data_IF_278196433027
#
_entry.id   IF_278196433027
#
_cell.length_a   1.000
_cell.length_b   1.000
_cell.length_c   1.000
_cell.angle_alpha   90.00
_cell.angle_beta   90.00
_cell.angle_gamma   90.00
#
_symmetry.space_group_name_H-M   'P 1'
#
loop_
_entity.id
_entity.type
_entity.pdbx_description
1 polymer ?
#
# COMPACT_ATOMS: atom_id res chain seq x y z
N UNK A 1 57.45 -5.20 -37.56
CA UNK A 1 56.31 -4.73 -38.36
C UNK A 1 55.13 -5.48 -38.30
N UNK A 2 54.53 -5.56 -37.20
CA UNK A 2 53.03 -5.82 -37.48
C UNK A 2 52.14 -5.62 -35.73
N UNK A 3 51.19 -4.22 -35.75
CA UNK A 3 50.35 -3.99 -35.00
C UNK A 3 49.51 -5.10 -34.69
N UNK A 4 49.27 -5.73 -33.25
CA UNK A 4 47.63 -6.37 -33.47
C UNK A 4 46.76 -5.96 -32.47
N UNK A 5 45.73 -5.01 -33.05
CA UNK A 5 45.24 -3.92 -32.35
C UNK A 5 43.97 -5.09 -31.65
N UNK A 6 43.99 -4.00 -30.22
CA UNK A 6 42.63 -4.31 -29.41
C UNK A 6 42.09 -3.66 -29.84
N UNK A 7 40.62 -4.18 -29.85
CA UNK A 7 38.82 -4.22 -29.58
C UNK A 7 38.35 -4.73 -28.58
N UNK A 8 38.16 -4.25 -27.62
CA UNK A 8 37.31 -4.61 -26.50
C UNK A 8 35.90 -4.03 -26.98
N UNK A 9 34.93 -5.27 -27.22
CA UNK A 9 33.53 -5.14 -27.33
C UNK A 9 32.76 -4.43 -25.63
N UNK A 10 32.99 -3.04 -25.18
CA UNK A 10 32.13 -3.09 -24.21
C UNK A 10 30.74 -2.40 -24.50
N UNK A 11 30.26 -3.51 -24.33
CA UNK A 11 28.25 -3.50 -24.56
C UNK A 11 28.30 -2.35 -23.38
N UNK A 12 27.66 -1.13 -23.91
CA UNK A 12 27.11 -0.31 -23.55
C UNK A 12 25.43 -0.69 -23.48
N UNK A 13 25.32 -1.36 -22.56
CA UNK A 13 24.01 -1.45 -21.51
C UNK A 13 23.09 -0.26 -21.26
N UNK A 14 22.14 0.41 -22.08
CA UNK A 14 21.61 1.62 -21.91
C UNK A 14 20.75 1.12 -21.37
N UNK A 15 20.79 1.74 -19.58
CA UNK A 15 19.53 1.33 -18.66
C UNK A 15 18.32 2.32 -19.45
N UNK A 16 17.68 2.54 -19.94
CA UNK A 16 16.61 3.21 -20.14
C UNK A 16 16.05 3.34 -18.60
N UNK A 17 16.99 4.22 -18.13
CA UNK A 17 15.41 5.05 -17.23
C UNK A 17 14.25 5.44 -18.07
N UNK A 18 13.30 5.14 -18.14
CA UNK A 18 11.92 5.97 -18.88
C UNK A 18 11.80 7.07 -17.51
N UNK A 19 11.95 8.28 -18.01
CA UNK A 19 11.41 9.21 -17.28
C UNK A 19 9.94 9.43 -17.27
N UNK A 20 9.65 8.68 -16.22
CA UNK A 20 8.04 8.67 -15.56
C UNK A 20 8.06 10.22 -15.40
N UNK A 21 6.97 10.46 -16.59
CA UNK A 21 6.62 11.84 -16.75
C UNK A 21 4.96 11.84 -15.74
N UNK A 22 5.21 13.44 -14.94
CA UNK A 22 3.48 13.34 -14.51
C UNK A 22 2.56 13.27 -15.55
N UNK A 23 1.50 12.33 -15.65
CA UNK A 23 0.29 12.39 -16.39
C UNK A 23 -0.48 13.84 -16.12
N UNK A 24 -0.51 14.42 -17.70
CA UNK A 24 -1.33 15.89 -17.41
C UNK A 24 -3.05 15.54 -17.92
N UNK A 25 -3.44 14.91 -17.25
CA UNK A 25 -4.80 14.38 -17.43
C UNK A 25 -6.04 15.44 -18.04
N UNK A 26 -5.21 16.90 -17.64
CA UNK A 26 -6.19 17.89 -18.62
C UNK A 26 -5.93 17.93 -19.78
N UNK A 27 -4.74 17.84 -20.37
CA UNK A 27 -4.70 18.00 -21.99
C UNK A 27 -4.32 17.06 -22.28
N UNK A 28 -4.42 15.45 -21.81
CA UNK A 28 -4.53 14.51 -22.61
C UNK A 28 -5.28 13.29 -22.05
N UNK A 29 -5.72 12.42 -22.79
CA UNK A 29 -6.14 10.79 -22.45
C UNK A 29 -5.40 9.63 -22.20
N UNK A 30 -5.03 9.16 -21.23
CA UNK A 30 -4.49 7.51 -21.50
C UNK A 30 -5.20 6.44 -20.96
N UNK A 31 -4.33 5.85 -21.83
CA UNK A 31 -5.04 4.25 -22.06
C UNK A 31 -3.70 3.15 -21.75
N UNK A 32 -4.15 2.07 -20.94
CA UNK A 32 -3.59 1.37 -20.87
C UNK A 32 -4.13 -0.36 -21.76
N UNK A 33 -3.30 -0.62 -22.15
CA UNK A 33 -3.37 -1.69 -23.35
C UNK A 33 -2.84 -3.29 -22.93
N UNK A 34 -3.43 -4.37 -22.73
CA UNK A 34 -2.67 -5.64 -22.82
C UNK A 34 -2.45 -5.97 -24.18
N UNK A 35 -1.27 -5.92 -24.98
CA UNK A 35 -1.11 -6.48 -26.41
C UNK A 35 -0.64 -7.76 -26.05
N UNK A 36 -0.89 -8.73 -26.98
CA UNK A 36 -0.17 -9.74 -27.38
C UNK A 36 0.93 -9.87 -28.45
N UNK A 37 1.44 -11.05 -28.22
CA UNK A 37 2.94 -11.11 -29.00
C UNK A 37 2.99 -11.41 -30.52
N UNK A 38 2.09 -10.92 -30.90
CA UNK A 38 1.15 -10.87 -32.65
C UNK A 38 1.23 -9.29 -33.14
N UNK A 39 1.47 -8.49 -32.25
CA UNK A 39 1.80 -6.87 -32.33
C UNK A 39 3.24 -6.36 -31.32
N UNK A 40 3.22 -5.46 -31.61
CA UNK A 40 4.44 -4.31 -31.19
C UNK A 40 3.45 -3.27 -31.00
N UNK A 41 3.72 -2.37 -29.78
CA UNK A 41 2.88 -0.92 -29.08
C UNK A 41 3.24 -0.08 -30.08
N UNK A 42 4.36 0.11 -30.95
CA UNK A 42 4.57 0.53 -32.09
C UNK A 42 3.38 1.02 -32.99
N UNK A 43 2.91 -0.43 -33.29
CA UNK A 43 2.10 -0.70 -34.41
C UNK A 43 0.75 -0.49 -34.18
N UNK A 44 0.74 -0.85 -32.53
CA UNK A 44 -0.91 -0.68 -32.15
C UNK A 44 -0.80 0.74 -32.06
N UNK A 45 0.07 1.85 -31.32
CA UNK A 45 0.11 3.05 -31.32
C UNK A 45 -0.36 3.81 -32.58
N UNK A 46 0.62 3.36 -33.71
CA UNK A 46 0.21 4.26 -35.19
C UNK A 46 -0.86 3.30 -35.46
N UNK A 47 -1.48 2.63 -35.77
CA UNK A 47 -2.99 2.20 -35.88
C UNK A 47 -4.25 3.46 -35.15
N UNK A 48 -4.07 3.73 -33.86
CA UNK A 48 -5.14 4.24 -33.01
C UNK A 48 -4.66 5.66 -33.03
N UNK A 49 -3.52 6.15 -33.54
CA UNK A 49 -2.97 7.25 -33.86
C UNK A 49 -2.94 7.67 -32.13
N UNK A 50 -2.14 7.06 -31.37
CA UNK A 50 -1.76 7.88 -29.84
C UNK A 50 -0.16 7.60 -30.02
N UNK A 51 0.37 8.24 -29.07
CA UNK A 51 1.88 7.84 -28.75
C UNK A 51 1.88 6.94 -27.30
N UNK A 52 3.25 6.09 -27.04
CA UNK A 52 3.39 4.83 -26.83
C UNK A 52 4.18 5.38 -25.06
N UNK A 53 3.64 5.34 -24.26
CA UNK A 53 4.67 6.24 -23.24
C UNK A 53 5.53 4.69 -22.86
N UNK A 54 5.16 4.03 -22.48
CA UNK A 54 6.05 3.12 -22.27
C UNK A 54 5.30 1.64 -21.29
N UNK A 55 6.11 0.55 -20.80
CA UNK A 55 5.50 -0.58 -20.19
C UNK A 55 4.81 0.23 -18.49
N UNK A 56 3.76 -0.39 -17.98
CA UNK A 56 3.01 -0.29 -17.06
C UNK A 56 3.67 -1.36 -16.30
N UNK A 57 4.82 -0.34 -15.36
CA UNK A 57 5.42 -1.15 -13.92
C UNK A 57 5.92 -2.60 -14.32
N UNK A 58 5.83 -3.63 -14.02
CA UNK A 58 6.22 -4.69 -13.54
C UNK A 58 4.98 -5.61 -14.66
N UNK A 59 4.33 -4.62 -15.05
CA UNK A 59 3.71 -5.68 -16.50
C UNK A 59 3.50 -5.72 -17.62
N UNK A 60 4.66 -6.74 -17.83
CA UNK A 60 5.83 -6.69 -19.08
C UNK A 60 4.92 -6.18 -20.83
N UNK A 61 3.46 -6.57 -20.36
CA UNK A 61 2.55 -7.10 -21.50
C UNK A 61 1.37 -6.00 -21.66
N UNK A 62 1.67 -4.76 -20.93
CA UNK A 62 0.54 -4.07 -20.43
C UNK A 62 1.54 -2.48 -20.93
N UNK A 63 0.84 -2.07 -21.64
CA UNK A 63 1.74 -0.62 -22.18
C UNK A 63 0.47 0.31 -22.23
N UNK A 64 1.10 1.92 -21.59
CA UNK A 64 0.90 2.98 -21.07
C UNK A 64 0.78 3.38 -22.76
N UNK A 65 -0.16 4.19 -23.13
CA UNK A 65 -0.64 5.09 -24.57
C UNK A 65 -1.46 6.40 -23.98
N UNK A 66 -0.83 7.47 -24.85
CA UNK A 66 -1.09 8.72 -24.77
C UNK A 66 -2.16 9.54 -26.09
N UNK A 67 -3.49 10.20 -25.80
CA UNK A 67 -3.70 10.68 -26.96
C UNK A 67 -3.98 12.22 -26.35
N UNK A 68 -3.84 13.71 -27.03
CA UNK A 68 -4.40 14.81 -26.97
C UNK A 68 -6.20 14.68 -26.15
N UNK A 69 -6.44 15.30 -25.63
CA UNK A 69 -7.85 14.72 -24.65
C UNK A 69 -9.18 15.14 -25.68
N UNK A 70 -9.92 14.16 -26.00
CA UNK A 70 -10.85 14.05 -26.96
C UNK A 70 -12.51 14.05 -25.88
N UNK A 71 -13.30 14.21 -26.75
CA UNK A 71 -14.70 14.32 -26.14
C UNK A 71 -15.49 12.83 -25.89
N UNK A 72 -14.77 11.62 -26.74
CA UNK A 72 -14.90 10.30 -27.05
C UNK A 72 -13.76 9.14 -26.00
N UNK A 73 -13.80 8.18 -26.15
CA UNK A 73 -13.23 7.10 -26.12
C UNK A 73 -12.64 6.83 -27.45
N UNK A 74 -10.81 7.60 -27.46
CA UNK A 74 -10.73 6.91 -28.91
C UNK A 74 -10.86 5.53 -29.33
N UNK A 75 -9.99 4.32 -28.32
CA UNK A 75 -9.73 3.29 -28.09
C UNK A 75 -11.00 2.28 -28.61
N UNK A 76 -11.91 2.64 -27.77
CA UNK A 76 -13.28 1.99 -28.24
C UNK A 76 -14.03 2.28 -29.31
N UNK A 77 -14.09 3.21 -29.60
CA UNK A 77 -14.30 3.62 -31.02
C UNK A 77 -13.73 2.87 -32.25
N UNK A 78 -12.31 2.88 -32.34
CA UNK A 78 -11.55 1.99 -32.95
C UNK A 78 -11.87 0.45 -33.30
N UNK A 79 -11.94 0.27 -31.90
CA UNK A 79 -12.31 -1.19 -31.09
C UNK A 79 -13.78 -1.76 -32.08
N UNK A 80 -14.88 -0.60 -31.54
CA UNK A 80 -15.80 -1.00 -32.14
C UNK A 80 -16.14 -1.13 -33.91
N UNK A 81 -15.10 0.41 -34.17
CA UNK A 81 -15.34 -0.22 -35.87
C UNK A 81 -15.17 -0.80 -36.32
N UNK A 82 -13.54 -1.79 -35.75
CA UNK A 82 -12.33 -2.69 -35.96
C UNK A 82 -13.53 -3.93 -36.20
N UNK A 83 -14.01 -4.61 -35.01
CA UNK A 83 -15.88 -5.50 -34.98
C UNK A 83 -16.36 -5.08 -36.29
N UNK A 84 -17.01 -3.69 -36.85
CA UNK A 84 -18.04 -4.13 -37.52
C UNK A 84 -16.88 -4.54 -39.08
N UNK A 85 -16.06 -4.08 -39.28
CA UNK A 85 -15.19 -4.23 -40.59
C UNK A 85 -15.14 -5.95 -40.69
N UNK A 86 -14.71 -6.36 -39.57
CA UNK A 86 -14.70 -8.30 -39.60
C UNK A 86 -15.78 -9.06 -39.33
N UNK A 87 -17.02 -8.50 -39.84
CA UNK A 87 -18.38 -9.12 -40.57
C UNK A 87 -18.22 -9.46 -42.09
N UNK A 88 -17.51 -9.04 -42.64
CA UNK A 88 -16.59 -9.56 -43.62
C UNK A 88 -15.57 -10.68 -43.54
N UNK A 89 -15.33 -11.67 -44.12
CA UNK A 89 -14.34 -12.51 -43.72
C UNK A 89 -13.34 -12.20 -44.39
N UNK A 90 -11.90 -12.44 -43.60
CA UNK A 90 -10.86 -12.39 -44.17
C UNK A 90 -9.66 -11.05 -44.16
N UNK A 91 -10.41 -10.31 -43.13
CA UNK A 91 -9.26 -8.94 -42.60
C UNK A 91 -8.59 -8.83 -41.23
N UNK A 92 -7.46 -9.22 -41.24
CA UNK A 92 -6.72 -9.00 -39.98
C UNK A 92 -5.99 -7.90 -39.57
N UNK A 93 -6.65 -7.34 -38.65
CA UNK A 93 -6.12 -5.73 -38.11
C UNK A 93 -5.28 -6.25 -37.01
N UNK A 94 -4.33 -5.24 -36.91
CA UNK A 94 -3.08 -5.16 -35.65
C UNK A 94 -4.10 -5.06 -34.31
N UNK A 95 -5.38 -4.58 -34.01
CA UNK A 95 -6.02 -4.13 -33.37
C UNK A 95 -6.55 -5.72 -32.64
N UNK A 96 -6.19 -6.68 -33.04
CA UNK A 96 -7.29 -8.00 -32.70
C UNK A 96 -6.09 -8.37 -31.56
N UNK A 97 -4.52 -7.92 -31.63
CA UNK A 97 -3.59 -8.11 -30.65
C UNK A 97 -4.26 -7.19 -29.28
N UNK A 98 -5.09 -6.68 -29.21
CA UNK A 98 -5.54 -5.81 -27.99
C UNK A 98 -6.64 -6.71 -27.56
N UNK A 99 -5.85 -7.41 -25.96
CA UNK A 99 -6.52 -8.37 -25.11
C UNK A 99 -7.37 -7.48 -23.80
N UNK A 100 -7.03 -6.54 -23.61
CA UNK A 100 -7.47 -5.72 -22.81
C UNK A 100 -7.41 -3.50 -23.20
N UNK A 101 -8.23 -3.40 -22.70
CA UNK A 101 -8.09 -2.00 -22.87
C UNK A 101 -8.81 -1.19 -21.66
N UNK A 102 -8.22 -0.06 -21.13
CA UNK A 102 -8.46 0.88 -19.91
C UNK A 102 -8.24 2.28 -20.15
N UNK A 103 -9.29 3.11 -20.40
CA UNK A 103 -9.26 4.22 -20.29
C UNK A 103 -8.31 4.63 -18.84
N UNK A 104 -7.56 5.54 -18.51
CA UNK A 104 -7.26 6.18 -17.31
C UNK A 104 -8.11 7.25 -17.03
N UNK A 105 -8.15 7.22 -15.44
CA UNK A 105 -8.73 8.35 -15.31
C UNK A 105 -8.15 8.52 -13.47
N UNK A 106 -7.73 10.11 -13.18
CA UNK A 106 -7.10 10.46 -11.98
C UNK A 106 -8.57 10.55 -11.24
N UNK A 107 -9.11 10.00 -10.07
CA UNK A 107 -10.16 9.94 -9.31
C UNK A 107 -9.27 9.99 -7.59
N UNK A 108 -9.87 10.82 -7.05
CA UNK A 108 -10.15 10.47 -5.20
C UNK A 108 -11.57 9.66 -5.38
N UNK A 109 -10.44 8.18 -5.10
CA UNK A 109 -12.15 6.87 -4.52
C UNK A 109 -11.62 6.61 -3.24
N UNK A 110 -10.13 6.05 -3.14
CA UNK A 110 -9.13 5.76 -2.17
C UNK A 110 -9.84 6.51 -0.93
N UNK A 111 -9.43 6.06 0.65
CA UNK A 111 -9.95 6.95 1.43
C UNK A 111 -8.97 6.06 2.91
N UNK A 112 -7.82 7.23 3.48
CA UNK A 112 -7.18 6.35 4.36
C UNK A 112 -8.20 6.03 5.57
N UNK A 113 -7.91 4.80 6.46
CA UNK A 113 -8.77 4.82 7.72
C UNK A 113 -8.83 5.65 8.64
N UNK A 114 -9.06 6.83 8.52
CA UNK A 114 -9.16 7.60 9.92
C UNK A 114 -10.58 7.10 10.84
N UNK A 115 -10.59 7.09 12.04
CA UNK A 115 -11.36 6.56 12.84
C UNK A 115 -12.75 8.13 12.73
N UNK A 116 -13.82 7.56 13.01
CA UNK A 116 -14.81 8.32 12.27
C UNK A 116 -15.14 9.07 14.03
N UNK A 117 -15.67 10.56 14.17
CA UNK A 117 -16.64 10.49 15.42
C UNK A 117 -17.77 9.40 16.12
N UNK A 118 -17.22 9.29 16.93
CA UNK A 118 -18.75 8.32 17.52
C UNK A 118 -20.15 8.70 17.04
N UNK A 119 -21.13 8.29 16.50
CA UNK A 119 -22.55 8.74 16.36
C UNK A 119 -23.53 8.50 17.80
N UNK A 120 -23.96 9.69 17.81
CA UNK A 120 -24.89 10.09 18.73
C UNK A 120 -25.61 8.95 19.93
N UNK A 121 -25.89 7.60 19.10
CA UNK A 121 -26.19 6.69 19.94
C UNK A 121 -25.35 5.88 20.29
N UNK A 122 -24.06 5.68 20.23
CA UNK A 122 -22.58 5.45 20.85
C UNK A 122 -22.92 5.85 22.43
N UNK A 123 -23.75 5.24 23.20
CA UNK A 123 -23.38 5.50 24.15
C UNK A 123 -21.75 4.46 24.82
N UNK A 124 -20.48 5.49 24.51
CA UNK A 124 -19.31 4.73 24.94
C UNK A 124 -19.16 3.57 25.78
N UNK A 125 -18.57 2.76 25.65
CA UNK A 125 -18.01 1.85 26.92
C UNK A 125 -17.68 2.56 27.76
N UNK A 126 -18.29 2.68 28.88
CA UNK A 126 -18.21 2.88 30.40
C UNK A 126 -16.82 3.68 30.68
N UNK A 127 -16.74 5.13 30.11
CA UNK A 127 -14.76 5.56 30.62
C UNK A 127 -14.53 4.89 31.71
N UNK A 128 -13.16 4.77 31.69
CA UNK A 128 -12.49 3.70 32.55
C UNK A 128 -13.24 3.12 33.72
N UNK A 129 -13.59 2.03 33.81
CA UNK A 129 -13.36 1.17 34.91
C UNK A 129 -11.70 1.47 35.69
N UNK A 130 -11.30 1.75 36.22
CA UNK A 130 -10.46 2.49 36.70
C UNK A 130 -9.12 1.25 36.36
N UNK A 131 -8.40 2.04 35.46
CA UNK A 131 -7.15 1.22 34.56
C UNK A 131 -6.76 0.73 36.63
N UNK A 132 -6.69 -0.67 36.71
CA UNK A 132 -6.21 -1.16 37.54
C UNK A 132 -5.00 -0.76 38.28
N UNK A 133 -4.50 -0.88 39.60
CA UNK A 133 -3.31 -0.46 39.33
C UNK A 133 -2.19 -1.32 38.63
N UNK A 134 -1.17 -0.71 38.14
CA UNK A 134 -0.04 -1.86 37.39
C UNK A 134 -0.07 -2.96 38.13
N UNK A 135 -0.17 -3.90 37.28
CA UNK A 135 0.10 -5.41 38.53
C UNK A 135 1.85 -5.30 38.44
N UNK A 136 2.50 -5.31 40.05
CA UNK A 136 3.63 -5.24 40.86
C UNK A 136 4.74 -6.38 39.90
N UNK A 137 3.74 -7.40 39.85
CA UNK A 137 4.91 -8.29 38.78
C UNK A 137 5.03 -7.81 37.38
N UNK A 138 3.95 -7.71 37.12
CA UNK A 138 4.45 -6.72 35.29
C UNK A 138 5.47 -6.13 35.18
N UNK A 139 4.92 -4.76 35.84
CA UNK A 139 6.00 -3.81 36.14
C UNK A 139 7.62 -3.98 36.16
N UNK A 140 7.83 -5.05 37.21
CA UNK A 140 9.34 -5.23 36.83
C UNK A 140 9.34 -6.10 36.09
N UNK A 141 8.72 -7.02 35.21
CA UNK A 141 8.72 -7.51 33.86
C UNK A 141 8.89 -7.00 32.55
N UNK A 142 8.24 -5.49 32.74
CA UNK A 142 8.09 -4.50 31.56
C UNK A 142 9.68 -3.96 32.20
N UNK A 143 10.42 -3.87 33.42
CA UNK A 143 11.42 -2.85 33.55
C UNK A 143 12.92 -4.20 33.32
N UNK A 144 12.38 -4.87 33.16
CA UNK A 144 13.42 -6.01 32.97
C UNK A 144 14.01 -6.08 31.84
N UNK A 145 12.73 -6.49 30.82
CA UNK A 145 12.36 -6.72 29.57
C UNK A 145 13.32 -4.98 28.87
N UNK A 146 13.16 -3.52 29.09
CA UNK A 146 13.61 -2.48 28.75
C UNK A 146 14.89 -2.32 29.40
N UNK A 147 15.51 -3.22 30.29
CA UNK A 147 17.13 -3.28 30.93
C UNK A 147 17.88 -3.78 29.92
N UNK A 148 17.07 -5.36 30.00
CA UNK A 148 17.92 -6.44 28.64
C UNK A 148 18.19 -6.07 27.81
N UNK A 149 16.83 -5.34 27.16
CA UNK A 149 17.05 -5.03 25.44
C UNK A 149 17.47 -3.13 25.38
N UNK A 150 18.11 -2.76 26.64
CA UNK A 150 18.38 -1.32 26.42
C UNK A 150 17.51 -0.54 26.31
N UNK A 151 16.26 -0.39 26.16
CA UNK A 151 14.85 0.46 26.02
C UNK A 151 14.94 1.65 26.62
N UNK A 152 14.98 2.52 25.95
CA UNK A 152 15.46 4.08 27.04
C UNK A 152 14.22 4.86 26.33
N UNK A 153 12.98 4.30 25.25
CA UNK A 153 12.11 4.96 24.44
C UNK A 153 10.91 5.90 25.50
N UNK A 154 10.71 7.16 25.73
CA UNK A 154 9.78 7.41 27.00
C UNK A 154 8.72 7.43 26.88
N UNK A 155 7.93 6.54 25.78
CA UNK A 155 6.71 6.13 25.68
C UNK A 155 6.10 4.83 25.95
N UNK A 156 7.43 4.39 25.92
CA UNK A 156 7.43 2.69 25.70
C UNK A 156 6.14 2.18 26.64
N UNK A 157 6.68 2.92 28.21
CA UNK A 157 5.85 2.29 29.10
C UNK A 157 4.05 2.75 28.93
N UNK A 158 3.86 3.57 28.07
CA UNK A 158 2.16 3.89 27.54
C UNK A 158 2.17 2.69 26.94
N UNK A 159 2.81 2.29 25.72
CA UNK A 159 2.28 1.50 24.54
C UNK A 159 1.95 0.22 25.13
N UNK A 160 0.90 0.38 25.94
CA UNK A 160 0.18 -0.80 26.61
C UNK A 160 -0.36 -2.18 25.56
N UNK A 161 -0.58 -1.58 24.37
CA UNK A 161 -0.18 -2.58 22.75
C UNK A 161 0.81 -3.60 22.62
N UNK A 162 2.25 -3.35 23.13
CA UNK A 162 3.40 -3.89 23.24
C UNK A 162 3.57 -4.85 24.81
N UNK A 163 3.06 -3.85 25.93
CA UNK A 163 3.23 -4.95 27.04
C UNK A 163 2.26 -4.08 27.75
N UNK A 164 1.57 -4.80 28.25
CA UNK A 164 0.04 -4.05 29.21
C UNK A 164 0.85 -4.21 30.50
N UNK A 165 0.48 -3.62 31.31
CA UNK A 165 1.11 -3.88 33.05
C UNK A 165 -0.10 -3.70 33.65
N UNK A 166 -1.24 -3.18 33.06
CA UNK A 166 -2.67 -2.90 34.00
C UNK A 166 -3.24 -4.53 33.23
N UNK A 167 -4.02 -4.88 31.95
CA UNK A 167 -4.45 -5.94 31.78
C UNK A 167 -3.72 -6.99 31.23
N UNK A 168 -3.27 -7.98 31.78
CA UNK A 168 -2.03 -8.63 31.37
C UNK A 168 -2.70 -9.72 30.36
N UNK A 169 -1.96 -9.78 29.42
CA UNK A 169 -2.09 -10.42 28.28
C UNK A 169 -3.48 -9.86 26.95
N UNK A 170 -3.68 -8.16 27.47
CA UNK A 170 -4.03 -7.37 26.42
C UNK A 170 -3.18 -6.73 25.60
N UNK A 171 -1.96 -7.37 25.20
CA UNK A 171 -1.04 -6.68 24.19
C UNK A 171 -1.12 -7.74 23.16
N UNK A 172 0.08 -7.73 22.24
CA UNK A 172 0.20 -8.55 20.99
C UNK A 172 1.62 -9.32 21.59
N UNK A 173 2.04 -9.36 22.87
CA UNK A 173 3.48 -10.50 23.60
C UNK A 173 4.16 -10.47 22.73
N UNK A 174 4.81 -9.20 22.31
CA UNK A 174 6.03 -9.36 21.14
C UNK A 174 7.22 -9.20 22.38
N UNK A 175 7.46 -8.96 23.70
CA UNK A 175 8.43 -8.57 24.44
C UNK A 175 9.06 -10.40 24.67
N UNK A 176 8.50 -11.21 24.56
CA UNK A 176 8.65 -12.68 24.34
C UNK A 176 9.86 -12.83 23.20
N UNK A 177 9.85 -12.64 22.00
CA UNK A 177 9.96 -12.62 21.11
C UNK A 177 11.15 -11.69 20.40
N UNK A 178 11.36 -10.31 21.10
CA UNK A 178 12.30 -10.00 21.40
C UNK A 178 13.64 -10.43 22.18
N UNK A 179 12.69 -11.22 23.16
CA UNK A 179 13.93 -11.36 24.22
C UNK A 179 15.10 -12.27 23.30
N UNK A 180 14.33 -13.04 22.54
CA UNK A 180 14.65 -14.40 22.01
C UNK A 180 15.61 -13.78 20.46
N UNK A 181 15.89 -12.48 20.46
CA UNK A 181 16.92 -12.18 19.32
C UNK A 181 16.04 -11.54 18.06
N UNK A 182 14.43 -12.11 18.08
CA UNK A 182 13.82 -11.79 16.77
C UNK A 182 13.10 -10.05 16.54
N UNK A 183 13.38 -8.94 15.81
CA UNK A 183 13.18 -7.97 16.15
C UNK A 183 12.61 -7.11 14.72
N UNK A 184 12.50 -7.87 13.74
CA UNK A 184 12.29 -7.48 12.17
C UNK A 184 13.81 -7.11 11.52
N UNK A 185 14.70 -7.74 11.80
CA UNK A 185 15.92 -7.84 11.43
C UNK A 185 15.73 -8.52 10.18
N UNK A 186 16.32 -7.23 9.24
CA UNK A 186 16.20 -8.10 7.29
C UNK A 186 15.47 -8.11 6.70
N UNK A 187 13.68 -7.83 7.37
CA UNK A 187 12.09 -7.35 6.65
C UNK A 187 12.25 -6.14 6.94
N UNK A 188 12.21 -5.84 5.28
CA UNK A 188 11.13 -4.64 4.71
C UNK A 188 9.46 -4.39 4.74
N UNK A 189 9.19 -3.39 5.14
CA UNK A 189 8.01 -2.91 5.21
C UNK A 189 7.49 -2.22 4.43
N UNK A 190 6.90 -1.98 3.22
CA UNK A 190 6.16 -0.35 2.86
C UNK A 190 4.45 -0.06 3.23
N UNK A 191 4.64 0.95 3.84
CA UNK A 191 3.06 1.89 3.81
C UNK A 191 2.95 2.50 3.02
N UNK A 192 1.69 1.97 2.33
CA UNK A 192 1.30 2.36 1.08
C UNK A 192 -0.32 3.38 1.73
N UNK A 193 0.58 4.29 1.71
CA UNK A 193 -0.78 5.71 2.18
C UNK A 193 -0.25 7.10 1.67
N UNK A 194 -0.68 8.04 2.38
CA UNK A 194 -0.21 9.51 2.48
C UNK A 194 1.26 9.93 2.72
N UNK A 195 2.33 9.54 3.15
CA UNK A 195 3.42 9.98 2.83
C UNK A 195 4.27 8.81 3.67
N UNK A 196 5.53 9.36 4.20
CA UNK A 196 6.19 8.61 5.51
C UNK A 196 7.70 9.84 5.89
N UNK A 197 7.41 10.26 6.60
CA UNK A 197 8.53 11.64 7.75
C UNK A 197 9.18 10.78 7.63
N UNK A 198 10.39 10.66 6.54
CA UNK A 198 11.54 9.33 6.97
C UNK A 198 13.03 10.43 7.56
N UNK A 199 12.20 11.96 8.04
CA UNK A 199 13.31 12.31 8.89
C UNK A 199 12.98 12.69 10.05
N UNK A 200 11.78 12.05 10.60
CA UNK A 200 11.79 11.76 11.84
C UNK A 200 13.09 10.98 12.69
N UNK A 201 13.34 11.65 14.00
CA UNK A 201 14.28 10.89 14.77
C UNK A 201 13.89 9.60 15.12
N UNK A 202 12.57 9.13 15.28
CA UNK A 202 12.36 7.55 15.31
C UNK A 202 11.87 6.67 13.99
N UNK A 203 12.31 7.30 12.73
CA UNK A 203 12.26 6.38 11.61
C UNK A 203 13.35 7.03 10.67
N UNK A 204 14.40 7.66 11.15
CA UNK A 204 15.05 8.21 10.28
C UNK A 204 16.36 6.24 9.54
N UNK A 205 16.58 6.05 10.69
CA UNK A 205 17.77 5.14 10.74
C UNK A 205 17.07 3.68 10.23
N UNK A 206 15.54 3.34 10.49
CA UNK A 206 15.18 2.28 9.53
C UNK A 206 14.22 2.95 8.17
N UNK A 207 14.15 3.89 8.08
CA UNK A 207 13.89 4.33 6.41
C UNK A 207 14.36 3.66 5.12
N UNK A 208 13.62 3.31 4.36
CA UNK A 208 13.77 2.58 2.89
C UNK A 208 14.00 3.27 1.79
N UNK A 209 15.03 4.56 1.52
CA UNK A 209 14.63 5.01 0.31
C UNK A 209 14.14 3.95 -1.08
N UNK A 210 15.18 3.23 -1.07
CA UNK A 210 15.10 1.79 -1.87
C UNK A 210 13.87 1.16 -2.08
N UNK A 211 12.97 1.34 -1.57
CA UNK A 211 11.33 0.61 -1.11
C UNK A 211 10.37 1.75 -1.67
N UNK A 212 10.95 2.59 -1.49
CA UNK A 212 9.76 4.74 -1.40
C UNK A 212 9.81 4.71 -2.64
N UNK A 213 8.80 5.73 -2.89
CA UNK A 213 7.90 6.23 -3.63
C UNK A 213 6.99 6.97 -3.49
N UNK A 214 7.13 8.51 -3.68
CA UNK A 214 5.12 9.18 -4.05
C UNK A 214 5.28 9.48 -5.88
N UNK A 215 3.66 8.56 -5.47
CA UNK A 215 3.13 8.31 -7.17
C UNK A 215 2.29 9.30 -7.20
N UNK A 216 1.88 10.54 -5.92
CA UNK A 216 0.82 11.83 -6.08
C UNK A 216 2.18 12.99 -7.00
N UNK A 217 3.52 12.69 -6.38
CA UNK A 217 4.08 13.70 -7.53
C UNK A 217 4.96 13.69 -8.31
N UNK A 218 5.60 12.26 -8.47
CA UNK A 218 6.35 11.36 -9.25
C UNK A 218 7.74 11.54 -8.66
N UNK A 219 7.95 11.59 -7.42
CA UNK A 219 9.21 11.92 -6.89
C UNK A 219 9.81 10.75 -6.02
N UNK A 220 11.57 10.10 -6.12
CA UNK A 220 11.77 8.97 -5.31
C UNK A 220 11.59 9.28 -3.48
N UNK A 221 11.04 10.60 -3.12
CA UNK A 221 10.92 10.82 -1.23
C UNK A 221 9.48 10.70 -1.33
N UNK A 222 8.92 10.38 -0.75
CA UNK A 222 7.60 9.95 -0.37
C UNK A 222 7.23 10.68 1.05
N UNK A 223 8.01 12.15 1.07
CA UNK A 223 7.58 13.23 2.14
C UNK A 223 6.26 13.31 2.21
N UNK A 224 5.89 13.23 3.32
CA UNK A 224 3.69 13.99 3.54
C UNK A 224 4.27 15.48 3.10
N UNK A 225 3.40 16.10 2.44
CA UNK A 225 2.91 17.57 1.70
C UNK A 225 2.16 18.49 2.59
N UNK A 226 0.64 17.70 2.28
CA UNK A 226 -0.29 18.08 2.96
C UNK A 226 -0.29 18.28 4.74
N UNK A 227 -1.18 19.14 4.90
CA UNK A 227 -1.23 19.47 6.66
C UNK A 227 -1.45 18.14 7.19
N UNK A 228 -2.65 17.60 7.00
CA UNK A 228 -3.20 16.41 6.90
C UNK A 228 -2.26 14.79 6.71
N UNK A 229 -1.15 14.89 6.16
CA UNK A 229 -0.11 13.71 5.32
C UNK A 229 0.10 13.49 6.63
N UNK A 230 -0.40 12.60 7.50
CA UNK A 230 0.03 12.30 8.87
C UNK A 230 0.10 10.12 9.29
N UNK A 231 -1.03 10.01 8.06
CA UNK A 231 -1.69 8.58 8.92
C UNK A 231 -0.45 7.56 8.33
N UNK A 232 0.51 7.88 7.57
CA UNK A 232 1.68 6.75 6.82
C UNK A 232 2.63 7.33 7.44
N UNK A 233 2.74 8.37 8.33
CA UNK A 233 3.81 7.91 9.53
C UNK A 233 3.78 7.88 10.63
N UNK A 234 2.74 7.82 11.17
CA UNK A 234 1.57 6.93 12.54
C UNK A 234 2.17 5.70 12.33
N UNK A 235 1.58 4.94 11.22
CA UNK A 235 1.91 3.51 10.33
C UNK A 235 3.03 3.20 10.55
N UNK A 236 3.42 3.83 9.78
CA UNK A 236 5.23 3.52 10.00
C UNK A 236 5.83 3.77 11.18
N UNK A 237 5.67 4.10 12.28
CA UNK A 237 5.67 4.05 13.35
C UNK A 237 5.81 2.73 14.55
N UNK A 238 4.09 2.38 14.54
CA UNK A 238 3.98 1.16 15.04
C UNK A 238 4.33 0.29 14.37
N UNK A 239 5.14 -0.07 13.27
CA UNK A 239 5.77 -1.18 12.74
C UNK A 239 7.37 -1.05 12.95
N UNK A 240 7.92 0.31 12.98
CA UNK A 240 9.45 0.38 12.60
C UNK A 240 9.93 1.42 13.28
N UNK A 241 9.34 2.07 14.05
CA UNK A 241 9.73 3.33 15.49
C UNK A 241 11.37 2.32 15.81
N UNK A 242 12.16 3.52 15.66
CA UNK A 242 13.90 2.70 15.92
C UNK A 242 14.06 2.93 17.46
N UNK A 243 14.85 1.70 18.29
CA UNK A 243 14.68 1.54 19.63
C UNK A 243 15.93 2.89 20.13
N UNK A 244 15.56 4.00 20.37
CA UNK A 244 16.37 5.19 20.80
C UNK A 244 15.89 6.30 21.99
N UNK A 245 16.31 7.32 22.15
CA UNK A 245 15.68 8.12 23.19
C UNK A 245 14.17 8.97 22.85
N UNK A 246 13.87 8.45 22.04
CA UNK A 246 12.44 9.81 21.32
C UNK A 246 10.88 8.70 20.78
N UNK A 247 10.36 9.03 21.39
CA UNK A 247 8.93 8.95 21.65
C UNK A 247 9.07 7.75 21.88
N UNK A 248 8.89 6.06 21.07
CA UNK A 248 8.12 4.88 21.35
C UNK A 248 9.06 3.73 20.91
N UNK A 249 8.44 2.81 20.69
CA UNK A 249 8.85 1.56 19.62
C UNK A 249 8.25 0.71 18.69
N UNK A 250 8.45 0.49 17.66
CA UNK A 250 8.02 -0.21 16.24
C UNK A 250 8.01 -1.60 17.22
N UNK A 251 6.97 -2.54 16.75
CA UNK A 251 6.45 -4.16 16.93
C UNK A 251 8.09 -4.75 16.24
N UNK A 252 8.58 -4.37 14.88
CA UNK A 252 9.58 -4.87 14.05
C UNK A 252 11.13 -3.28 14.01
N UNK A 253 11.32 -2.91 15.23
CA UNK A 253 12.14 -1.83 15.63
C UNK A 253 13.60 -2.26 14.61
N UNK A 254 13.90 -3.20 14.28
CA UNK A 254 15.22 -3.52 13.30
C UNK A 254 14.60 -3.30 11.73
N UNK A 255 13.66 -3.50 11.76
CA UNK A 255 12.81 -3.44 10.51
C UNK A 255 13.25 -2.31 9.65
N UNK A 256 13.02 -2.88 8.42
CA UNK A 256 13.45 -1.24 7.17
C UNK A 256 11.93 -0.99 7.32
N UNK A 257 11.57 0.50 6.76
CA UNK A 257 10.26 1.33 6.72
C UNK A 257 10.60 1.81 5.46
N UNK A 258 9.85 1.29 4.09
CA UNK A 258 9.49 2.20 3.61
C UNK A 258 8.50 2.95 3.47
N UNK A 259 7.61 4.23 2.21
CA UNK A 259 6.75 4.71 1.98
C UNK A 259 6.47 4.79 0.54
N UNK A 260 5.35 4.73 0.50
CA UNK A 260 4.66 4.63 -1.24
C UNK A 260 3.60 5.72 -1.06
N UNK A 261 3.30 6.82 -1.35
CA UNK A 261 2.74 7.75 -1.14
C UNK A 261 1.21 8.06 -2.47
N UNK A 262 0.43 7.81 -1.78
CA UNK A 262 -1.00 7.34 -3.05
C UNK A 262 -2.28 8.42 -2.82
N UNK A 263 -1.97 8.32 -1.20
CA UNK A 263 -3.85 9.11 -0.98
C UNK A 263 -3.70 10.50 -0.82
N UNK A 264 -2.51 11.04 -1.22
CA UNK A 264 -2.99 12.41 -1.02
C UNK A 264 -3.50 13.04 -2.15
N UNK A 265 -3.63 12.88 -3.33
CA UNK A 265 -3.83 13.39 -4.50
C UNK A 265 -4.74 12.07 -5.38
N UNK A 266 -5.66 12.82 -6.16
CA UNK A 266 -5.68 11.53 -7.17
C UNK A 266 -5.34 10.74 -8.22
N UNK A 267 -5.57 9.61 -7.91
CA UNK A 267 -4.31 8.89 -9.13
C UNK A 267 -5.48 8.00 -9.94
N UNK A 268 -4.65 7.48 -10.65
CA UNK A 268 -5.15 6.40 -11.74
C UNK A 268 -5.27 5.33 -11.70
N UNK A 269 -6.18 4.32 -11.84
CA UNK A 269 -5.87 2.86 -11.68
C UNK A 269 -4.39 1.82 -12.05
N UNK A 270 -3.86 2.85 -13.09
CA UNK A 270 -2.59 2.72 -13.77
C UNK A 270 -1.57 2.82 -12.52
N UNK A 271 -1.38 3.82 -11.93
CA UNK A 271 -0.94 4.35 -10.52
C UNK A 271 -0.72 3.75 -9.40
N UNK A 272 -2.43 3.11 -9.31
CA UNK A 272 -2.67 2.13 -8.12
C UNK A 272 -1.50 1.29 -8.56
N UNK A 273 -1.83 0.58 -9.58
CA UNK A 273 -1.86 -0.77 -9.92
C UNK A 273 -0.27 -0.47 -9.89
N UNK A 274 1.35 0.17 -10.69
CA UNK A 274 2.39 0.04 -10.35
C UNK A 274 2.88 0.48 -8.46
N UNK A 275 1.98 0.98 -8.00
CA UNK A 275 2.02 1.22 -6.62
C UNK A 275 1.80 -0.04 -5.62
N UNK A 276 1.15 -0.64 -5.77
CA UNK A 276 0.90 -2.05 -5.14
C UNK A 276 1.79 -3.32 -5.28
N UNK A 277 2.48 -3.54 -6.75
CA UNK A 277 4.14 -3.40 -7.07
C UNK A 277 5.29 -3.33 -6.91
N UNK A 278 4.94 -1.82 -6.33
CA UNK A 278 6.60 -1.19 -6.70
C UNK A 278 7.40 -1.53 -5.26
N UNK A 279 8.56 -2.15 -6.25
CA UNK A 279 9.72 -2.72 -5.73
C UNK A 279 9.40 -4.42 -4.74
N UNK A 280 8.69 -5.01 -5.58
CA UNK A 280 8.13 -6.36 -4.84
C UNK A 280 9.47 -7.17 -4.92
N UNK A 281 10.73 -6.85 -5.66
CA UNK A 281 12.07 -7.45 -5.24
C UNK A 281 12.70 -7.08 -4.19
N UNK A 282 12.37 -5.85 -3.61
CA UNK A 282 12.81 -5.20 -2.45
C UNK A 282 12.06 -5.54 -1.34
N UNK A 283 10.86 -4.99 -0.88
CA UNK A 283 9.42 -4.64 -0.27
C UNK A 283 8.97 -5.93 -0.47
N UNK A 284 8.73 -6.63 1.33
CA UNK A 284 8.16 -8.16 1.35
C UNK A 284 7.19 -7.57 1.47
N UNK A 285 6.29 -6.59 2.61
CA UNK A 285 5.39 -6.68 3.59
C UNK A 285 4.59 -4.89 3.10
N UNK A 286 3.48 -4.97 2.76
CA UNK A 286 2.56 -3.52 2.43
C UNK A 286 1.48 -3.46 3.29
N UNK A 287 1.66 -2.83 3.90
CA UNK A 287 0.61 -2.27 5.01
C UNK A 287 -0.52 -0.84 4.51
N UNK A 288 -1.53 -1.42 4.43
CA UNK A 288 -2.39 -0.26 3.52
C UNK A 288 -3.67 -0.37 4.76
N UNK A 289 -3.75 0.90 5.09
CA UNK A 289 -4.71 1.84 6.35
C UNK A 289 -5.54 2.09 5.04
N UNK A 290 -5.84 1.90 4.32
CA UNK A 290 -6.96 2.54 3.29
C UNK A 290 -7.89 1.51 2.52
N UNK A 291 -9.06 2.32 1.88
CA UNK A 291 -10.20 1.66 0.87
C UNK A 291 -11.34 2.73 0.43
N UNK A 292 -12.04 2.03 -0.16
CA UNK A 292 -12.98 2.94 -0.75
C UNK A 292 -13.78 3.36 0.57
N UNK A 293 -14.66 4.19 0.30
CA UNK A 293 -15.37 4.91 1.67
C UNK A 293 -15.83 3.46 2.79
N UNK A 294 -16.16 4.06 3.90
CA UNK A 294 -16.67 3.42 4.91
C UNK A 294 -17.92 4.52 5.21
N UNK A 295 -19.10 4.27 3.97
CA UNK A 295 -20.14 5.05 4.29
C UNK A 295 -21.52 3.84 4.69
N UNK A 296 -21.07 2.68 4.54
CA UNK A 296 -22.17 1.45 4.04
C UNK A 296 -23.18 1.67 2.64
N UNK A 297 -22.85 1.89 1.84
CA UNK A 297 -23.30 2.23 1.39
C UNK A 297 -22.34 2.04 -0.09
N UNK A 298 -21.12 1.95 -0.19
CA UNK A 298 -20.10 2.13 -1.34
C UNK A 298 -19.85 0.62 -1.04
N UNK A 299 -20.02 -0.13 -2.61
CA UNK A 299 -19.16 -1.09 -3.18
C UNK A 299 -18.27 -1.23 -3.96
N UNK A 300 -17.25 -1.10 -3.42
CA UNK A 300 -16.08 -0.84 -4.55
C UNK A 300 -14.47 -1.88 -4.61
N UNK A 301 -13.98 -1.96 -5.66
CA UNK A 301 -13.19 -3.34 -5.79
C UNK A 301 -12.03 -2.95 -6.83
N UNK A 302 -11.12 -3.19 -6.47
CA UNK A 302 -9.27 -2.56 -7.37
C UNK A 302 -9.83 -3.05 -8.82
N UNK A 303 -9.51 -2.24 -9.82
CA UNK A 303 -9.97 -2.53 -11.08
C UNK A 303 -9.33 -3.67 -12.05
N UNK A 304 -9.43 -4.24 -13.32
CA UNK A 304 -8.10 -5.19 -13.78
C UNK A 304 -6.92 -5.29 -13.22
N UNK A 305 -6.45 -3.86 -13.51
CA UNK A 305 -4.83 -3.79 -13.43
C UNK A 305 -4.22 -3.78 -11.86
N UNK A 306 -4.71 -3.19 -10.87
CA UNK A 306 -4.62 -3.36 -9.68
C UNK A 306 -4.52 -4.89 -9.26
N UNK A 307 -5.39 -5.66 -9.41
CA UNK A 307 -5.85 -7.17 -9.19
C UNK A 307 -4.62 -7.88 -10.00
N UNK A 308 -4.14 -7.38 -11.40
CA UNK A 308 -3.29 -8.35 -12.08
C UNK A 308 -1.44 -7.67 -11.22
N UNK A 309 -1.49 -6.73 -10.88
CA UNK A 309 -0.86 -5.69 -9.78
C UNK A 309 -0.59 -7.23 -8.65
N UNK A 310 -1.17 -6.71 -7.87
CA UNK A 310 -1.55 -8.19 -6.70
C UNK A 310 -1.12 -9.06 -6.98
N UNK A 311 -1.53 -10.13 -8.04
CA UNK A 311 -2.12 -10.96 -8.71
C UNK A 311 -0.01 -11.34 -9.22
N UNK A 312 0.60 -10.46 -9.72
CA UNK A 312 2.16 -10.55 -9.53
C UNK A 312 2.77 -10.04 -8.49
N UNK A 313 2.43 -9.36 -7.40
CA UNK A 313 3.10 -9.34 -6.25
C UNK A 313 3.45 -10.77 -5.58
N UNK A 314 2.02 -11.42 -5.34
CA UNK A 314 1.73 -12.93 -4.66
C UNK A 314 2.59 -13.88 -5.91
N UNK A 315 2.51 -13.45 -7.15
CA UNK A 315 3.58 -14.95 -8.02
C UNK A 315 4.98 -14.33 -7.65
N UNK A 316 5.87 -13.49 -7.90
CA UNK A 316 7.02 -13.09 -7.76
C UNK A 316 7.96 -12.60 -6.64
N UNK A 317 7.03 -11.68 -6.23
CA UNK A 317 7.13 -11.13 -4.65
C UNK A 317 8.36 -11.69 -4.20
N UNK A 318 9.06 -11.40 -3.54
CA UNK A 318 9.80 -12.30 -2.12
C UNK A 318 10.71 -13.37 -2.98
N UNK A 319 11.47 -13.20 -4.39
CA UNK A 319 11.66 -14.20 -5.10
C UNK A 319 10.43 -15.18 -5.16
N UNK A 320 9.88 -15.07 -5.21
CA UNK A 320 8.44 -16.30 -5.85
C UNK A 320 7.74 -16.90 -4.04
N UNK A 321 8.38 -16.15 -3.42
CA UNK A 321 7.46 -16.36 -2.19
C UNK A 321 6.49 -15.80 -1.74
N UNK A 322 6.14 -15.07 -2.59
CA UNK A 322 4.73 -13.72 -2.90
C UNK A 322 4.66 -12.64 -1.66
N UNK A 323 4.53 -11.26 -1.94
CA UNK A 323 4.18 -10.44 -1.10
C UNK A 323 3.39 -10.86 -0.39
N UNK A 324 3.72 -9.97 1.36
CA UNK A 324 2.22 -10.10 1.92
C UNK A 324 1.66 -8.79 1.85
N UNK A 325 -0.03 -8.98 1.56
CA UNK A 325 -0.56 -7.46 1.49
C UNK A 325 -1.28 -7.59 3.16
N UNK A 326 -1.17 -6.49 3.76
CA UNK A 326 -1.91 -6.34 5.12
C UNK A 326 -3.00 -5.48 4.65
N UNK A 327 -4.41 -5.65 5.12
CA UNK A 327 -5.35 -4.51 4.97
C UNK A 327 -5.93 -4.39 6.35
N UNK A 328 -6.12 -2.92 6.69
CA UNK A 328 -7.34 -2.99 7.61
C UNK A 328 -8.94 -2.92 6.82
N UNK A 329 -9.56 -3.80 8.32
CA UNK A 329 -10.90 -4.10 7.97
C UNK A 329 -11.53 -3.17 7.39
N UNK A 330 -11.29 -1.76 8.05
CA UNK A 330 -12.60 -0.72 7.78
C UNK A 330 -13.60 -0.12 8.80
N UNK A 331 -13.94 0.91 8.62
CA UNK A 331 -13.90 2.00 10.16
C UNK A 331 -15.81 2.41 9.94
N UNK A 332 -16.45 1.53 9.27
CA UNK A 332 -18.17 2.14 8.81
C UNK A 332 -19.08 0.66 9.72
N UNK A 333 -18.57 0.49 10.77
CA UNK A 333 -19.55 -0.44 11.15
C UNK A 333 -20.25 0.18 12.05
N UNK A 334 -20.22 1.31 12.47
CA UNK A 334 -21.32 2.17 13.24
C UNK A 334 -22.14 2.79 11.87
N UNK A 335 -21.74 2.90 10.83
CA UNK A 335 -22.86 3.28 9.12
C UNK A 335 -23.42 1.85 8.90
N UNK A 336 -23.28 0.52 9.33
CA UNK A 336 -23.91 -0.46 8.86
C UNK A 336 -23.27 -0.97 8.23
N UNK A 337 -21.47 -1.18 7.18
CA UNK A 337 -20.91 -0.70 6.83
C UNK A 337 -20.35 -2.30 6.82
N UNK A 338 -19.79 -3.28 6.10
CA UNK A 338 -19.52 -4.71 6.22
C UNK A 338 -18.19 -4.73 4.97
N UNK A 339 -17.00 -5.35 5.80
CA UNK A 339 -15.85 -5.56 4.43
C UNK A 339 -15.93 -6.44 3.92
N UNK A 340 -16.76 -7.30 3.48
CA UNK A 340 -17.08 -7.93 2.17
C UNK A 340 -17.57 -7.31 0.97
N UNK A 341 -18.21 -5.72 1.38
CA UNK A 341 -18.42 -4.89 0.05
C UNK A 341 -17.15 -3.94 -0.33
N UNK A 342 -16.29 -4.08 0.40
CA UNK A 342 -14.37 -3.61 -0.03
C UNK A 342 -13.56 -5.15 -1.04
N UNK A 343 -13.56 -4.38 -2.23
CA UNK A 343 -12.81 -5.38 -2.70
C UNK A 343 -10.98 -5.56 -2.44
N UNK A 344 -10.90 -4.53 -2.16
CA UNK A 344 -9.35 -4.88 -1.26
C UNK A 344 -9.12 -5.44 0.00
N UNK A 345 -9.89 -5.53 1.19
CA UNK A 345 -10.35 -6.17 2.13
C UNK A 345 -10.76 -8.10 2.24
N UNK A 346 -11.44 -7.84 1.17
CA UNK A 346 -12.82 -9.28 0.82
C UNK A 346 -11.72 -10.32 -0.47
N UNK A 347 -10.13 -9.55 -0.65
CA UNK A 347 -9.51 -10.31 -1.61
C UNK A 347 -8.63 -11.51 -0.92
N UNK A 348 -8.42 -12.76 -1.47
CA UNK A 348 -7.97 -13.70 -0.88
C UNK A 348 -6.08 -13.59 -1.02
N UNK A 349 -6.04 -12.47 -1.53
CA UNK A 349 -4.44 -11.97 -1.78
C UNK A 349 -3.89 -10.80 -0.65
N UNK A 350 -4.81 -10.64 0.09
CA UNK A 350 -4.74 -9.67 1.38
C UNK A 350 -5.02 -10.33 2.77
N UNK A 351 -3.95 -9.95 3.86
CA UNK A 351 -4.57 -10.22 5.31
C UNK A 351 -5.53 -9.13 6.14
N UNK A 352 -6.53 -9.08 5.84
CA UNK A 352 -7.85 -8.56 6.81
C UNK A 352 -7.59 -8.31 8.10
N UNK A 353 -7.27 -7.21 8.95
CA UNK A 353 -7.14 -7.32 10.44
C UNK A 353 -8.22 -6.30 10.85
N UNK A 354 -9.04 -6.41 11.23
CA UNK A 354 -9.88 -6.07 12.14
C UNK A 354 -9.55 -5.42 13.67
N UNK A 355 -9.61 -4.74 14.67
CA UNK A 355 -9.33 -4.06 15.61
C UNK A 355 -9.98 -4.43 16.79
N UNK A 356 -9.68 -4.92 18.16
CA UNK A 356 -9.96 -4.50 19.38
C UNK A 356 -9.47 -3.29 20.10
N UNK A 357 -10.10 -3.01 20.96
CA UNK A 357 -9.61 -1.90 22.16
C UNK A 357 -8.88 -2.79 23.24
N UNK A 358 -8.21 -1.96 24.42
CA UNK A 358 -7.09 -2.14 25.16
C UNK A 358 -8.30 -3.21 26.10
N UNK A 359 -9.28 -2.97 26.32
CA UNK A 359 -10.15 -3.59 27.02
C UNK A 359 -10.52 -5.02 26.38
N UNK A 360 -10.05 -5.36 25.02
CA UNK A 360 -10.83 -6.93 24.23
C UNK A 360 -12.17 -6.39 24.20
N UNK A 361 -12.37 -5.05 23.70
CA UNK A 361 -14.29 -4.83 23.52
C UNK A 361 -13.73 -4.50 22.18
N UNK A 362 -14.89 -5.18 21.08
CA UNK A 362 -14.90 -4.48 19.65
C UNK A 362 -14.95 -3.41 19.80
N UNK A 363 -14.33 -2.36 19.23
CA UNK A 363 -14.50 -0.70 18.82
C UNK A 363 -15.44 -0.20 18.14
N UNK A 364 -16.35 0.21 17.90
CA UNK A 364 -17.64 0.86 17.36
C UNK A 364 -17.30 0.83 16.10
N UNK A 365 -16.07 1.63 15.44
CA UNK A 365 -15.80 1.63 13.70
C UNK A 365 -15.14 0.34 13.46
N UNK A 366 -15.00 -0.82 13.88
CA UNK A 366 -14.33 -1.69 13.88
C UNK A 366 -15.15 -2.61 12.44
N UNK A 367 -14.88 -2.55 11.63
CA UNK A 367 -15.70 -3.46 10.14
C UNK A 367 -15.61 -4.91 10.15
N UNK A 368 -16.69 -5.91 10.46
CA UNK A 368 -16.49 -7.12 10.40
C UNK A 368 -16.66 -8.17 8.95
N UNK A 369 -16.28 -8.76 8.76
CA UNK A 369 -16.85 -10.05 7.49
C UNK A 369 -16.26 -10.94 7.63
N UNK A 370 -16.51 -11.99 6.51
CA UNK A 370 -16.16 -13.16 6.12
C UNK A 370 -14.95 -13.47 5.85
N UNK A 371 -14.39 -11.79 5.29
CA UNK A 371 -13.12 -12.33 4.93
C UNK A 371 -11.72 -11.89 5.85
N UNK A 372 -12.31 -11.36 7.46
CA UNK A 372 -11.58 -10.99 8.37
C UNK A 372 -10.71 -12.02 8.76
N UNK A 373 -9.43 -12.14 8.68
CA UNK A 373 -8.81 -13.05 9.75
C UNK A 373 -8.54 -13.18 10.36
N UNK A 374 -7.86 -11.60 10.97
CA UNK A 374 -7.59 -11.45 12.70
C UNK A 374 -7.89 -10.36 13.24
N UNK A 375 -7.88 -10.31 14.47
CA UNK A 375 -7.87 -8.54 15.15
C UNK A 375 -6.10 -8.40 16.02
N UNK A 376 -6.05 -6.64 15.64
CA UNK A 376 -5.13 -6.61 16.31
C UNK A 376 -5.61 -5.39 17.58
N UNK A 377 -4.77 -4.74 18.06
CA UNK A 377 -4.87 -3.66 19.16
C UNK A 377 -5.16 -2.28 18.42
N UNK A 378 -6.62 -1.17 18.81
CA UNK A 378 -5.91 -0.63 18.01
C UNK A 378 -7.13 1.01 19.35
N UNK A 379 -7.78 2.24 19.32
CA UNK A 379 -8.26 2.63 19.97
C UNK A 379 -9.44 2.28 20.68
N UNK A 380 -10.06 2.83 21.33
CA UNK A 380 -11.66 2.52 22.26
C UNK A 380 -11.56 2.72 23.59
N UNK A 381 -12.67 2.68 24.01
CA UNK A 381 -12.75 2.51 25.59
C UNK A 381 -12.23 3.69 26.36
N UNK A 382 -11.96 4.59 25.58
CA UNK A 382 -11.07 5.86 26.31
C UNK A 382 -9.72 5.91 26.12
N UNK A 383 -8.86 5.33 25.29
CA UNK A 383 -7.97 4.80 25.26
C UNK A 383 -7.38 4.74 23.58
N UNK A 384 -5.96 5.15 23.56
CA UNK A 384 -5.27 4.77 22.18
C UNK A 384 -4.10 4.29 21.95
N UNK A 385 -3.77 3.27 20.98
CA UNK A 385 -1.65 3.16 20.65
C UNK A 385 -1.22 4.12 19.77
#
# INVERSE_FOLDING_TARGET
MKFASWTGLFGLAALSCARQFTRDYDNNDYYVLHIDSNATPEQVGSRLGLRHEGVLGGLTDHHVFQSPKTDHDVVKRHLADNRKRKRNPGVADVLDSILFTSKQEARQHLHKRVIPPPPPSFKGHTPRLADGDPVATAVKQQQHVMAQLSIKDPIFAEQWHLFNTVQLGHDVNVTGVWLEGITGKNSTVAIIDDGLDMTSLDLKDNYFADGSYDFNDRDPVPAPVLAEDRHGTRCAGEVAAVRNDVCGLGVAYESKIAGIRILSKPISDADEAEAMMYRIDKNQIYSCSWGPRDDGRTMEAPGVLIRRAMLKAIQEGRGGLGSIYVFASGNGAASDDNCNFDGYTNSIYSITIGAVDRAGQHPYYSEHCSAQLVVTYSSGSGDSI
#
